data_IF_133783508222
#
_entry.id   IF_133783508222
#
_cell.length_a   1.000
_cell.length_b   1.000
_cell.length_c   1.000
_cell.angle_alpha   90.00
_cell.angle_beta   90.00
_cell.angle_gamma   90.00
#
_symmetry.space_group_name_H-M   'P 1'
#
loop_
_entity.id
_entity.type
_entity.pdbx_description
1 polymer ?
#
# COMPACT_ATOMS: atom_id res chain seq x y z
N UNK A 1 -5.19 -9.07 -16.63
CA UNK A 1 -3.99 -10.11 -15.93
C UNK A 1 -3.92 -9.65 -14.61
N UNK A 2 -3.81 -10.80 -13.43
CA UNK A 2 -3.46 -10.68 -12.25
C UNK A 2 -2.01 -10.17 -12.20
N UNK A 3 -1.60 -9.91 -11.43
CA UNK A 3 -0.15 -9.41 -11.10
C UNK A 3 0.42 -10.91 -10.22
N UNK A 4 1.71 -11.09 -10.53
CA UNK A 4 2.27 -11.99 -10.38
C UNK A 4 3.94 -11.64 -9.22
N UNK A 5 3.79 -11.81 -8.27
CA UNK A 5 5.11 -11.43 -7.95
C UNK A 5 6.56 -11.99 -7.62
N UNK A 6 7.19 -10.93 -8.44
CA UNK A 6 8.60 -11.64 -8.59
C UNK A 6 9.51 -12.00 -7.27
N UNK A 7 10.42 -13.03 -7.38
CA UNK A 7 11.36 -12.93 -6.69
C UNK A 7 11.85 -12.38 -5.73
N UNK A 8 11.78 -10.96 -5.39
CA UNK A 8 12.16 -10.01 -4.99
C UNK A 8 11.03 -9.50 -4.12
N UNK A 9 10.00 -9.47 -4.28
CA UNK A 9 8.78 -8.54 -4.13
C UNK A 9 8.42 -9.44 -2.92
N UNK A 10 7.44 -8.87 -2.10
CA UNK A 10 6.20 -9.19 -1.28
C UNK A 10 4.81 -8.37 -1.58
N UNK A 11 4.16 -8.32 -1.11
CA UNK A 11 2.48 -7.65 -1.31
C UNK A 11 1.97 -7.48 -0.01
N UNK A 12 0.98 -5.84 0.51
CA UNK A 12 -0.07 -5.88 0.87
C UNK A 12 -1.23 -5.95 0.25
N UNK A 13 -2.10 -6.56 0.67
CA UNK A 13 -3.10 -6.71 0.29
C UNK A 13 -3.83 -5.93 1.25
N UNK A 14 -5.38 -5.41 0.84
CA UNK A 14 -6.28 -4.71 1.67
C UNK A 14 -7.78 -5.09 1.19
N UNK A 15 -8.49 -5.32 1.75
CA UNK A 15 -9.96 -5.78 1.68
C UNK A 15 -10.89 -5.44 2.31
N UNK A 16 -12.02 -4.77 1.80
CA UNK A 16 -13.37 -4.98 3.08
C UNK A 16 -13.54 -5.49 4.29
N UNK A 17 -13.30 -5.47 5.80
CA UNK A 17 -13.56 -5.88 6.23
C UNK A 17 -14.72 -6.78 6.40
N UNK A 18 -15.58 -6.12 5.94
CA UNK A 18 -17.15 -6.66 6.23
C UNK A 18 -17.38 -7.41 4.49
N UNK A 19 -17.72 -8.73 4.82
CA UNK A 19 -18.02 -9.18 3.14
C UNK A 19 -19.17 -9.87 3.12
N UNK A 20 -20.28 -9.50 4.01
CA UNK A 20 -21.69 -10.16 3.67
C UNK A 20 -22.29 -9.11 2.75
N UNK A 21 -22.29 -7.73 2.97
CA UNK A 21 -22.96 -7.04 2.03
C UNK A 21 -22.15 -5.88 1.94
N UNK A 22 -21.46 -5.84 0.76
CA UNK A 22 -20.54 -4.70 0.11
C UNK A 22 -21.26 -3.46 0.09
N UNK A 23 -21.96 -3.00 -0.13
CA UNK A 23 -22.83 -2.21 -0.22
C UNK A 23 -23.19 -1.11 1.14
N UNK A 24 -22.82 -1.99 2.10
CA UNK A 24 -23.19 -1.48 3.69
C UNK A 24 -21.76 -1.45 4.27
N UNK A 25 -20.89 -1.32 3.37
CA UNK A 25 -19.36 -1.36 4.10
C UNK A 25 -19.43 0.07 4.92
N UNK A 26 -18.79 -0.57 6.33
CA UNK A 26 -18.24 0.69 6.67
C UNK A 26 -17.38 1.77 6.41
N UNK A 27 -16.29 0.92 5.89
CA UNK A 27 -14.82 1.93 5.62
C UNK A 27 -14.07 1.02 6.28
N UNK A 28 -14.19 0.09 7.00
CA UNK A 28 -13.47 -0.78 7.44
C UNK A 28 -12.52 -1.61 6.67
N UNK A 29 -11.24 -2.27 7.11
CA UNK A 29 -10.46 -2.98 6.26
C UNK A 29 -9.94 -3.83 7.05
N UNK A 30 -9.64 -4.84 6.46
CA UNK A 30 -8.50 -5.93 6.98
C UNK A 30 -7.37 -5.68 5.90
N UNK A 31 -6.20 -6.18 6.97
CA UNK A 31 -4.87 -6.39 5.47
C UNK A 31 -4.02 -8.11 5.96
N UNK A 32 -3.89 -7.86 4.67
CA UNK A 32 -2.25 -9.10 4.59
C UNK A 32 -1.07 -8.91 3.97
N UNK A 33 -0.12 -9.77 4.29
CA UNK A 33 0.97 -9.44 3.85
C UNK A 33 1.19 -10.68 3.08
N UNK A 34 1.35 -10.65 1.61
CA UNK A 34 1.85 -12.20 0.83
C UNK A 34 3.12 -12.59 0.37
N UNK A 35 4.13 -13.08 0.51
CA UNK A 35 5.29 -13.57 0.49
C UNK A 35 5.30 -14.72 -0.80
N UNK A 36 5.24 -14.39 -2.06
CA UNK A 36 5.36 -15.10 -3.53
C UNK A 36 6.91 -16.64 -2.68
N UNK A 37 6.11 -17.76 -3.29
CA UNK A 37 7.01 -19.18 -2.96
C UNK A 37 8.06 -18.88 -3.24
N UNK A 38 8.36 -18.34 -4.73
CA UNK A 38 9.59 -18.27 -5.16
C UNK A 38 10.69 -17.33 -4.56
N UNK A 39 9.94 -16.75 -3.52
CA UNK A 39 11.45 -15.54 -3.05
C UNK A 39 12.19 -15.79 -2.91
N UNK A 40 13.00 -15.12 -3.50
CA UNK A 40 14.65 -15.69 -3.67
C UNK A 40 15.89 -14.85 -2.59
N UNK A 41 15.74 -13.68 -2.28
CA UNK A 41 16.11 -12.91 -1.43
C UNK A 41 16.90 -13.46 -0.10
N UNK A 42 17.95 -13.25 0.64
CA UNK A 42 17.90 -13.80 1.24
C UNK A 42 16.96 -13.56 3.00
N UNK A 43 16.82 -14.40 3.71
CA UNK A 43 16.07 -14.27 4.84
C UNK A 43 16.08 -12.74 5.22
N UNK A 44 17.29 -12.14 5.62
CA UNK A 44 17.03 -11.02 6.21
C UNK A 44 16.50 -9.95 5.69
N UNK A 45 16.63 -9.99 4.15
CA UNK A 45 15.56 -8.74 3.72
C UNK A 45 14.70 -9.22 3.71
N UNK A 46 14.17 -10.56 3.92
CA UNK A 46 12.48 -10.71 3.70
C UNK A 46 12.27 -10.00 5.17
N UNK A 47 13.09 -10.33 6.05
CA UNK A 47 12.62 -9.88 7.34
C UNK A 47 12.13 -8.20 7.31
N UNK A 48 12.98 -8.03 6.58
CA UNK A 48 13.09 -6.24 6.84
C UNK A 48 12.40 -5.46 5.66
N UNK A 49 11.95 -6.14 4.70
CA UNK A 49 10.63 -5.71 4.28
C UNK A 49 9.21 -6.80 4.93
N UNK A 50 8.89 -7.57 4.90
CA UNK A 50 7.82 -7.95 5.91
C UNK A 50 7.84 -6.50 7.13
N UNK A 51 9.22 -6.66 8.06
CA UNK A 51 8.75 -4.80 8.71
C UNK A 51 8.16 -3.98 8.08
N UNK A 52 8.74 -3.32 7.29
CA UNK A 52 8.24 -2.49 6.38
C UNK A 52 6.82 -2.27 5.89
N UNK A 53 6.08 -3.47 5.11
CA UNK A 53 4.80 -3.69 5.62
C UNK A 53 3.91 -3.76 6.16
N UNK A 54 4.42 -4.44 7.37
CA UNK A 54 3.80 -4.24 8.78
C UNK A 54 3.59 -2.72 9.28
N UNK A 55 4.68 -2.15 9.34
CA UNK A 55 4.74 -0.72 9.59
C UNK A 55 3.14 0.05 8.58
N UNK A 56 2.96 -0.20 7.47
CA UNK A 56 2.32 0.67 6.67
C UNK A 56 0.90 -0.55 7.24
N UNK A 57 0.42 -1.34 7.92
CA UNK A 57 -0.65 -2.23 8.05
C UNK A 57 -1.06 -1.77 9.62
N UNK A 58 0.07 -1.06 9.98
CA UNK A 58 -0.26 -0.37 11.73
C UNK A 58 -0.59 0.78 11.50
N UNK A 59 -0.18 1.55 10.54
CA UNK A 59 -0.48 2.76 10.10
C UNK A 59 -2.32 2.64 9.97
N UNK A 60 -2.43 2.34 9.35
CA UNK A 60 -4.10 2.02 8.67
C UNK A 60 -4.78 2.02 10.29
N UNK A 61 -4.19 1.39 11.02
CA UNK A 61 -4.87 0.85 12.68
C UNK A 61 -4.60 2.56 13.30
N UNK A 62 -3.19 3.27 13.44
CA UNK A 62 -3.65 4.38 13.89
C UNK A 62 -4.44 5.24 13.37
N UNK A 63 -4.59 5.92 12.20
CA UNK A 63 -5.54 6.48 11.73
C UNK A 63 -6.62 6.67 12.15
N UNK A 64 -7.28 5.20 12.26
CA UNK A 64 -8.46 5.22 13.05
C UNK A 64 -8.97 5.22 14.06
N UNK A 65 -7.65 5.98 15.05
CA UNK A 65 -8.32 6.20 16.71
C UNK A 65 -7.21 7.47 16.79
N UNK A 66 -6.28 7.91 15.92
CA UNK A 66 -5.99 9.37 16.32
C UNK A 66 -5.86 9.95 15.03
N UNK A 67 -6.23 11.20 15.53
CA UNK A 67 -7.19 12.30 14.52
C UNK A 67 -6.29 13.04 13.88
N UNK A 68 -4.59 13.32 14.52
CA UNK A 68 -3.71 13.57 14.18
C UNK A 68 -3.22 13.37 13.12
N UNK A 69 -2.73 11.58 13.08
CA UNK A 69 -2.01 11.47 12.51
C UNK A 69 -3.22 11.00 11.26
N UNK A 70 -4.18 10.65 11.10
CA UNK A 70 -5.01 10.77 9.92
C UNK A 70 -5.13 12.15 9.36
N UNK A 71 -5.13 13.30 9.94
CA UNK A 71 -4.84 14.81 9.13
C UNK A 71 -3.59 14.46 8.56
N UNK A 72 -2.53 14.23 9.55
CA UNK A 72 -1.35 14.55 8.75
C UNK A 72 -1.17 13.59 7.51
N UNK A 73 -1.21 12.20 7.48
CA UNK A 73 -1.60 11.68 6.23
C UNK A 73 -2.78 12.10 5.33
N UNK A 74 -3.36 12.60 5.77
CA UNK A 74 -4.63 13.40 4.23
C UNK A 74 -3.59 14.38 4.19
N UNK A 75 -2.80 15.06 4.74
CA UNK A 75 -2.56 16.04 4.53
C UNK A 75 -1.60 15.93 3.32
N UNK A 76 -0.64 14.77 3.57
CA UNK A 76 0.54 14.60 2.63
C UNK A 76 0.22 13.82 1.58
N UNK A 77 -0.93 12.96 1.53
CA UNK A 77 -1.84 12.80 0.55
C UNK A 77 -2.09 13.59 -0.99
N UNK A 78 -2.79 14.85 -0.13
CA UNK A 78 -3.32 15.55 -1.03
C UNK A 78 -2.09 16.71 -1.74
N UNK A 79 -1.64 16.68 -0.92
CA UNK A 79 -0.19 17.82 -1.61
C UNK A 79 0.55 17.20 -1.99
N UNK A 80 1.19 16.05 -1.88
CA UNK A 80 1.89 14.92 -2.74
C UNK A 80 1.59 14.26 -3.36
N UNK A 81 1.31 13.20 -2.44
CA UNK A 81 1.19 11.83 -3.83
C UNK A 81 -0.57 11.88 -4.68
N UNK A 82 -1.52 12.49 -4.24
CA UNK A 82 -2.57 12.83 -5.27
C UNK A 82 -1.72 13.63 -6.21
N UNK A 83 -1.37 14.98 -6.25
CA UNK A 83 -0.50 15.67 -7.64
C UNK A 83 0.07 14.53 -8.46
N UNK A 84 0.89 13.46 -7.84
CA UNK A 84 1.52 12.77 -8.75
C UNK A 84 0.88 11.49 -9.53
N UNK A 85 -0.37 11.56 -8.49
CA UNK A 85 -1.54 10.45 -9.39
C UNK A 85 -1.85 10.79 -10.45
N UNK A 86 -2.22 12.18 -10.60
CA UNK A 86 -2.77 12.73 -11.67
C UNK A 86 -1.89 12.59 -12.70
N UNK A 87 -0.83 13.19 -12.23
CA UNK A 87 0.37 13.53 -13.62
C UNK A 87 0.33 12.20 -14.40
N UNK A 88 0.29 10.99 -13.45
CA UNK A 88 0.97 9.94 -13.84
C UNK A 88 -0.22 9.45 -15.33
N UNK A 89 -1.39 9.81 -14.71
CA UNK A 89 -2.72 9.06 -15.57
C UNK A 89 -2.94 7.47 -15.56
N UNK A 90 -3.26 7.51 -14.27
CA UNK A 90 -3.80 6.03 -14.34
C UNK A 90 -4.39 5.85 -15.47
N UNK A 91 -4.30 4.61 -16.24
CA UNK A 91 -5.29 4.08 -17.56
C UNK A 91 -6.20 3.35 -17.19
N UNK A 92 -5.53 2.17 -17.28
CA UNK A 92 -6.65 0.87 -17.21
C UNK A 92 -6.68 0.01 -15.74
N UNK A 93 -7.65 0.56 -15.29
CA UNK A 93 -7.99 -0.57 -13.80
C UNK A 93 -7.79 -1.99 -13.94
N UNK A 94 -8.34 -2.34 -15.00
CA UNK A 94 -8.42 -4.02 -15.61
C UNK A 94 -7.03 -4.10 -15.56
N UNK A 95 -6.09 -3.62 -16.06
CA UNK A 95 -5.39 -4.25 -16.68
C UNK A 95 -4.13 -5.07 -15.61
N UNK A 96 -4.42 -4.46 -14.14
CA UNK A 96 -3.48 -5.22 -13.35
C UNK A 96 -2.16 -4.20 -12.93
N UNK A 97 -1.98 -3.24 -13.77
CA UNK A 97 -0.80 -1.83 -13.91
C UNK A 97 -0.54 -1.79 -12.19
N UNK A 98 0.60 -1.62 -11.98
CA UNK A 98 1.14 -1.19 -10.83
C UNK A 98 1.33 0.47 -10.64
N UNK A 99 0.98 0.85 -9.95
CA UNK A 99 1.22 2.11 -10.10
C UNK A 99 2.51 2.34 -8.73
N UNK A 100 3.72 2.81 -9.36
CA UNK A 100 4.81 2.66 -8.95
C UNK A 100 4.94 3.91 -8.29
N UNK A 101 4.93 4.47 -6.83
CA UNK A 101 5.25 5.82 -6.23
C UNK A 101 6.17 5.93 -5.77
N UNK A 102 7.76 4.78 -6.17
CA UNK A 102 8.72 4.63 -5.84
C UNK A 102 9.64 5.55 -5.97
N UNK A 103 9.76 6.56 -7.29
CA UNK A 103 10.23 7.45 -7.87
C UNK A 103 9.68 8.71 -7.11
N UNK A 104 8.33 8.58 -6.96
CA UNK A 104 8.28 10.03 -6.02
C UNK A 104 8.78 9.83 -4.84
N UNK A 105 8.46 9.10 -3.75
CA UNK A 105 9.15 9.14 -2.56
C UNK A 105 10.71 9.12 -2.87
N UNK A 106 11.31 8.19 -3.16
CA UNK A 106 13.00 8.43 -3.53
C UNK A 106 13.09 10.29 -3.77
N UNK A 107 12.21 10.99 -4.67
CA UNK A 107 13.01 12.64 -5.08
C UNK A 107 12.43 12.99 -3.57
N UNK A 108 11.47 12.82 -3.01
CA UNK A 108 11.47 13.66 -1.76
C UNK A 108 12.27 13.49 -0.62
N UNK A 109 13.09 11.90 -0.80
CA UNK A 109 14.00 11.60 -0.20
C UNK A 109 15.03 12.38 0.07
N UNK A 110 15.36 12.99 -1.13
CA UNK A 110 16.76 13.19 -1.89
C UNK A 110 16.61 15.05 -1.28
N UNK A 111 15.47 15.62 -0.97
CA UNK A 111 15.57 16.66 -0.70
C UNK A 111 15.57 17.22 0.23
#
# INVERSE_FOLDING_TARGET
>A
MPYTLDDDEIAVIIRPASSKDIEDWNGNVTTGIVVGDDFALPQHILRDLVHVASMFTSAIDVMNYDDYVYDTVMDHRQNVLMNEIENQEIKDKNTGEVINFNEFTKTKGNA
#
